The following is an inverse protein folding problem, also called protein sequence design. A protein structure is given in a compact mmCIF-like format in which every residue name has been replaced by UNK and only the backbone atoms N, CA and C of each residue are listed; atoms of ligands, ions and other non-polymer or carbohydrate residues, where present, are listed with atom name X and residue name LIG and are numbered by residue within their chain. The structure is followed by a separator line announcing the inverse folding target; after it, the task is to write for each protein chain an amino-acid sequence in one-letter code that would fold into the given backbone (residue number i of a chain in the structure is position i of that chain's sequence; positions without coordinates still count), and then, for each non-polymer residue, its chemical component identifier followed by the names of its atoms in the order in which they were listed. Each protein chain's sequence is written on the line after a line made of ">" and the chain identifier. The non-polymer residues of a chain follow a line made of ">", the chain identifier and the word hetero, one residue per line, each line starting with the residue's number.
data_IF_247786145339
#
_entry.id   IF_247786145339
#
_cell.length_a   1.000
_cell.length_b   1.000
_cell.length_c   1.000
_cell.angle_alpha   90.00
_cell.angle_beta   90.00
_cell.angle_gamma   90.00
#
_symmetry.space_group_name_H-M   'P 1'
#
loop_
_entity.id
_entity.type
_entity.pdbx_description
1 polymer ?
#
# COMPACT_ATOMS: atom_id res chain seq x y z
N UNK A 1 -18.06 16.19 -1.96
CA UNK A 1 -17.89 15.52 -2.65
C UNK A 1 -18.00 13.92 -1.59
N UNK A 2 -19.03 12.82 -2.10
CA UNK A 2 -19.55 11.71 -1.22
C UNK A 2 -18.34 10.58 -0.94
N UNK A 3 -17.94 10.88 0.78
CA UNK A 3 -17.10 9.68 0.71
C UNK A 3 -16.64 8.13 0.36
N UNK A 4 -17.91 7.78 0.82
CA UNK A 4 -18.35 6.37 -0.11
C UNK A 4 -17.56 6.43 -1.30
N UNK A 5 -17.98 7.50 -2.20
CA UNK A 5 -17.41 7.47 -3.69
C UNK A 5 -15.86 7.49 -3.54
N UNK A 6 -15.51 8.25 -2.93
CA UNK A 6 -13.49 8.42 -2.60
C UNK A 6 -13.33 7.15 -2.51
N UNK A 7 -13.80 6.67 -1.51
CA UNK A 7 -13.31 5.14 -1.13
C UNK A 7 -13.39 4.46 -2.11
N UNK A 8 -14.38 4.14 -2.61
CA UNK A 8 -14.87 3.63 -3.60
C UNK A 8 -13.51 3.42 -5.16
N UNK A 9 -13.55 5.02 -5.68
CA UNK A 9 -12.36 5.04 -6.56
C UNK A 9 -10.94 4.51 -5.94
N UNK A 10 -10.65 4.42 -4.74
CA UNK A 10 -9.44 4.14 -4.08
C UNK A 10 -8.74 2.73 -3.94
N UNK A 11 -10.19 1.93 -4.09
CA UNK A 11 -10.53 0.36 -3.82
C UNK A 11 -8.80 -0.29 -4.78
N UNK A 12 -7.87 -0.83 -4.75
CA UNK A 12 -6.70 -1.63 -5.70
C UNK A 12 -6.25 -2.66 -4.94
N UNK A 13 -5.69 -3.78 -5.56
CA UNK A 13 -5.07 -4.57 -5.22
C UNK A 13 -3.93 -4.04 -4.74
N UNK A 14 -3.07 -5.12 -3.71
CA UNK A 14 -1.60 -4.73 -3.21
C UNK A 14 -0.57 -4.38 -4.10
N UNK A 15 -0.49 -5.67 -4.71
CA UNK A 15 0.59 -5.43 -6.27
C UNK A 15 0.48 -4.06 -6.98
N UNK A 16 -1.29 -3.59 -7.36
CA UNK A 16 -1.10 -1.75 -7.84
C UNK A 16 -0.54 -0.76 -6.85
N UNK A 17 -0.64 -0.55 -5.39
CA UNK A 17 -0.80 0.07 -4.47
C UNK A 17 0.90 -0.09 -4.43
N UNK A 18 1.38 -0.85 -4.25
CA UNK A 18 3.09 -1.08 -3.57
C UNK A 18 3.91 -0.59 -5.42
N UNK A 19 3.20 0.00 -6.19
CA UNK A 19 3.61 0.05 -7.51
C UNK A 19 3.53 1.69 -7.27
N UNK A 20 3.71 2.67 -6.74
CA UNK A 20 3.21 4.12 -6.32
C UNK A 20 4.78 4.16 -5.70
N UNK A 21 5.70 3.24 -5.29
CA UNK A 21 7.02 3.51 -4.18
C UNK A 21 8.10 3.65 -5.43
N UNK A 22 8.91 4.28 -5.34
CA UNK A 22 9.86 4.18 -6.52
C UNK A 22 11.64 4.60 -5.87
N UNK A 23 12.63 3.33 -6.33
CA UNK A 23 13.90 3.32 -6.04
C UNK A 23 14.35 4.79 -5.73
N UNK A 24 14.91 4.06 -3.95
CA UNK A 24 15.35 4.82 -3.18
C UNK A 24 14.49 5.59 -2.69
N UNK A 25 13.55 5.52 -2.54
CA UNK A 25 12.06 6.06 -1.12
C UNK A 25 12.37 5.33 -0.17
N UNK A 26 12.44 6.28 0.70
CA UNK A 26 12.34 5.42 1.85
C UNK A 26 11.32 4.97 2.91
N UNK A 27 10.77 3.88 3.37
CA UNK A 27 9.08 3.53 3.46
C UNK A 27 9.33 3.45 4.67
N UNK A 28 8.35 3.67 5.46
CA UNK A 28 8.25 3.30 6.83
C UNK A 28 6.52 3.01 7.17
N UNK A 29 6.91 1.76 7.74
CA UNK A 29 5.56 0.58 7.90
C UNK A 29 5.08 0.63 9.30
N UNK A 30 3.58 0.66 10.19
CA UNK A 30 3.16 0.64 11.08
C UNK A 30 4.08 -0.24 12.41
N UNK A 31 3.82 0.42 13.48
CA UNK A 31 4.85 -0.71 14.20
C UNK A 31 3.91 -2.05 14.99
N UNK A 32 4.87 -3.21 15.23
CA UNK A 32 4.29 -4.40 16.11
C UNK A 32 3.04 -4.58 15.25
N UNK A 33 1.76 -4.97 15.91
CA UNK A 33 1.16 -5.11 14.80
C UNK A 33 -0.07 -4.52 14.34
N UNK A 34 0.61 -2.82 13.97
CA UNK A 34 0.04 -2.23 13.41
C UNK A 34 0.71 -2.18 11.38
N UNK A 35 1.65 -3.59 11.45
CA UNK A 35 2.86 -3.55 10.38
C UNK A 35 1.64 -4.26 9.13
N UNK A 36 1.57 -3.53 8.07
CA UNK A 36 0.46 -3.63 6.67
C UNK A 36 0.76 -5.39 6.34
N UNK A 37 0.59 -6.51 6.64
CA UNK A 37 1.08 -7.57 6.59
C UNK A 37 0.81 -7.46 4.80
N UNK A 38 -0.07 -7.50 4.67
CA UNK A 38 -0.60 -7.32 3.15
C UNK A 38 0.26 -6.92 1.96
N UNK A 39 0.49 -5.37 2.39
CA UNK A 39 1.24 -4.26 1.27
C UNK A 39 3.10 -4.78 1.76
N UNK A 40 3.38 -5.16 2.99
CA UNK A 40 5.18 -5.85 3.29
C UNK A 40 5.35 -6.59 1.82
N UNK A 41 4.32 -7.80 2.27
CA UNK A 41 4.26 -9.07 1.02
C UNK A 41 4.32 -8.62 -0.33
N UNK A 42 3.28 -7.69 -0.98
CA UNK A 42 3.65 -7.43 -2.10
C UNK A 42 4.81 -6.52 -2.54
N UNK A 43 5.31 -5.50 -1.61
CA UNK A 43 6.41 -5.36 -1.81
C UNK A 43 7.77 -6.08 -1.78
N UNK A 44 7.80 -6.92 -1.22
CA UNK A 44 8.84 -8.03 -1.03
C UNK A 44 8.81 -8.85 -2.84
N UNK A 45 7.44 -9.14 -2.97
CA UNK A 45 7.44 -9.51 -4.37
C UNK A 45 7.65 -8.62 -5.21
N UNK A 46 7.65 -7.72 -5.47
CA UNK A 46 8.32 -7.10 -6.55
C UNK A 46 9.41 -7.04 -6.76
N UNK A 47 10.45 -6.85 -6.28
CA UNK A 47 12.05 -7.54 -6.36
C UNK A 47 11.92 -8.36 -7.52
#
# INVERSE_FOLDING_TARGET
>A
MNWQDYYQSRICTAEEAVKVIKSGDYVVVGHACGEPRTLTKAMSQRY
#
